data_IF_931266011255
#
_entry.id   IF_931266011255
#
_cell.length_a   1.000
_cell.length_b   1.000
_cell.length_c   1.000
_cell.angle_alpha   90.00
_cell.angle_beta   90.00
_cell.angle_gamma   90.00
#
_symmetry.space_group_name_H-M   'P 1'
#
loop_
_entity.id
_entity.type
_entity.pdbx_description
1 polymer ?
#
# COMPACT_ATOMS: atom_id res chain seq x y z
N UNK A 1 -11.43 15.66 14.59
CA UNK A 1 -11.75 14.35 15.95
C UNK A 1 -12.95 14.86 16.65
N UNK A 2 -14.22 13.75 17.04
CA UNK A 2 -14.94 14.12 17.99
C UNK A 2 -14.61 13.24 18.97
N UNK A 3 -15.05 13.52 20.25
CA UNK A 3 -15.10 12.48 21.47
C UNK A 3 -16.38 12.41 21.84
N UNK A 4 -16.76 11.32 22.08
CA UNK A 4 -18.47 10.45 22.73
C UNK A 4 -18.33 10.06 23.95
N UNK A 5 -18.13 10.83 25.15
CA UNK A 5 -17.59 10.44 26.07
C UNK A 5 -15.87 9.21 26.38
N UNK A 6 -15.27 8.64 27.26
CA UNK A 6 -14.15 8.36 27.07
C UNK A 6 -14.03 7.26 26.51
N UNK A 7 -14.89 6.51 25.94
CA UNK A 7 -14.09 5.29 25.09
C UNK A 7 -14.41 5.44 23.70
N UNK A 8 -15.16 6.35 22.93
CA UNK A 8 -15.87 6.46 21.67
C UNK A 8 -15.28 7.63 21.24
N UNK A 9 -14.74 7.34 19.90
CA UNK A 9 -14.07 8.70 19.02
C UNK A 9 -14.53 8.70 17.90
N UNK A 10 -15.22 9.77 16.61
CA UNK A 10 -14.83 9.89 14.89
C UNK A 10 -13.93 10.28 14.61
N UNK A 11 -13.51 10.40 13.75
CA UNK A 11 -12.40 10.72 13.12
C UNK A 11 -12.40 11.24 11.45
N UNK A 12 -12.27 12.18 11.25
CA UNK A 12 -12.29 12.58 9.58
C UNK A 12 -11.20 12.97 9.61
N UNK A 13 -10.75 12.21 8.03
CA UNK A 13 -9.13 12.64 7.26
C UNK A 13 -9.65 12.85 6.32
N UNK A 14 -9.11 14.00 5.11
CA UNK A 14 -9.09 14.45 4.15
C UNK A 14 -7.60 15.07 3.81
N UNK A 15 -7.17 14.55 2.47
CA UNK A 15 -5.82 15.02 1.61
C UNK A 15 -6.17 15.22 0.21
N UNK A 16 -5.52 15.91 -0.26
CA UNK A 16 -5.35 16.39 -1.75
C UNK A 16 -4.25 16.97 -2.00
N UNK A 17 -3.37 15.98 -3.05
CA UNK A 17 -2.18 16.18 -3.30
C UNK A 17 -2.83 16.49 -5.29
N UNK A 18 -1.82 17.52 -5.49
CA UNK A 18 -1.65 18.02 -6.86
C UNK A 18 -0.13 17.81 -7.14
N UNK A 19 0.31 17.05 -8.34
CA UNK A 19 1.45 16.54 -8.50
C UNK A 19 1.67 17.08 -9.93
N UNK A 20 2.63 17.97 -10.26
CA UNK A 20 2.99 17.93 -12.16
C UNK A 20 4.04 17.68 -12.44
N UNK A 21 4.17 16.54 -13.58
CA UNK A 21 5.55 15.67 -13.95
C UNK A 21 6.05 16.69 -15.40
N UNK A 22 6.86 16.62 -15.57
CA UNK A 22 7.64 17.07 -16.88
C UNK A 22 8.94 16.62 -16.49
N UNK A 23 9.12 15.52 -17.68
CA UNK A 23 10.68 14.83 -18.03
C UNK A 23 11.20 15.40 -19.23
N UNK A 24 11.84 16.35 -19.82
CA UNK A 24 12.45 16.74 -21.12
C UNK A 24 13.51 15.81 -21.65
N UNK A 25 13.85 15.37 -22.70
CA UNK A 25 15.12 14.53 -23.24
C UNK A 25 15.33 15.70 -25.20
N UNK A 26 16.26 15.33 -25.40
CA UNK A 26 16.55 15.68 -26.71
C UNK A 26 15.02 15.61 -27.96
N UNK A 27 15.06 14.46 -27.58
CA UNK A 27 13.76 13.81 -28.96
C UNK A 27 12.37 13.75 -27.96
N UNK A 28 12.30 14.27 -27.09
CA UNK A 28 11.06 13.88 -26.11
C UNK A 28 10.53 14.35 -25.08
N UNK A 29 9.50 14.45 -25.05
CA UNK A 29 8.69 15.15 -23.49
C UNK A 29 7.86 14.53 -23.72
N UNK A 30 7.64 14.18 -21.42
CA UNK A 30 6.60 13.46 -21.25
C UNK A 30 5.89 14.65 -19.99
N UNK A 31 4.76 15.12 -20.58
CA UNK A 31 4.51 16.25 -18.93
C UNK A 31 2.90 15.66 -19.10
N UNK A 32 2.51 15.70 -18.03
CA UNK A 32 0.93 15.58 -17.30
C UNK A 32 0.98 15.95 -15.91
N UNK A 33 -0.36 15.60 -15.60
CA UNK A 33 -0.91 16.44 -14.34
C UNK A 33 -1.42 14.71 -13.45
N UNK A 34 -1.33 15.11 -12.07
CA UNK A 34 -1.64 14.44 -11.22
C UNK A 34 -2.65 14.55 -10.02
N UNK A 35 -4.39 14.36 -10.03
CA UNK A 35 -4.70 14.57 -8.65
C UNK A 35 -5.40 13.80 -8.60
N UNK A 36 -4.59 13.38 -6.83
CA UNK A 36 -5.31 12.41 -5.58
C UNK A 36 -5.74 13.16 -4.93
N UNK A 37 -7.78 12.21 -4.32
CA UNK A 37 -7.89 12.77 -2.95
C UNK A 37 -7.61 11.56 -2.63
N UNK A 38 -7.84 11.64 -1.10
CA UNK A 38 -7.99 10.75 0.31
C UNK A 38 -9.17 11.40 1.26
N UNK A 39 -10.14 10.48 1.64
CA UNK A 39 -11.35 10.69 2.64
C UNK A 39 -11.18 9.50 3.51
N UNK A 40 -11.28 9.76 4.35
CA UNK A 40 -11.39 8.71 5.76
C UNK A 40 -12.51 9.07 6.83
N UNK A 41 -13.40 8.45 6.99
CA UNK A 41 -14.20 8.11 8.70
C UNK A 41 -14.26 7.49 9.15
N UNK A 42 -13.49 7.10 10.64
CA UNK A 42 -13.06 6.35 11.58
C UNK A 42 -14.01 6.28 12.56
N UNK A 43 -14.53 5.12 13.23
CA UNK A 43 -14.85 4.99 14.62
C UNK A 43 -13.88 4.20 15.31
N UNK A 44 -13.57 4.86 16.15
CA UNK A 44 -12.56 3.48 17.30
C UNK A 44 -13.85 3.86 18.53
N UNK A 45 -13.68 2.51 19.48
CA UNK A 45 -13.74 2.00 20.80
C UNK A 45 -12.75 2.05 21.14
N UNK A 46 -12.81 2.15 22.38
CA UNK A 46 -11.29 1.94 23.61
C UNK A 46 -12.21 1.27 24.42
N UNK A 47 -11.55 -0.31 25.00
CA UNK A 47 -12.06 -0.77 26.44
C UNK A 47 -10.43 -1.07 26.74
N UNK A 48 -10.41 -1.79 28.17
CA UNK A 48 -9.48 -1.81 29.09
C UNK A 48 -8.38 -2.90 28.06
N UNK A 49 -8.92 -3.95 27.57
CA UNK A 49 -8.25 -4.70 26.74
C UNK A 49 -8.19 -4.81 25.37
N UNK A 50 -9.07 -3.97 24.81
CA UNK A 50 -9.26 -3.99 23.33
C UNK A 50 -9.90 -2.77 22.96
N UNK A 51 -9.36 -2.53 21.71
CA UNK A 51 -9.57 -1.54 20.48
C UNK A 51 -9.90 -1.94 19.38
N UNK A 52 -11.31 -1.13 19.15
CA UNK A 52 -12.30 -1.70 17.86
C UNK A 52 -12.23 -0.15 16.88
N UNK A 53 -11.24 -0.44 15.46
CA UNK A 53 -11.55 0.41 14.77
C UNK A 53 -12.69 -0.07 13.54
N UNK A 54 -13.43 0.79 13.36
CA UNK A 54 -13.69 0.74 11.84
C UNK A 54 -14.13 1.90 11.20
N UNK A 55 -14.09 1.60 9.89
CA UNK A 55 -14.27 2.52 8.86
C UNK A 55 -14.00 2.33 7.57
N UNK A 56 -14.32 3.83 6.62
CA UNK A 56 -14.58 3.73 5.42
C UNK A 56 -13.51 4.75 4.85
N UNK A 57 -13.32 4.92 3.59
CA UNK A 57 -12.31 5.39 2.87
C UNK A 57 -12.72 4.99 1.24
N UNK A 58 -12.55 6.91 1.26
CA UNK A 58 -12.64 6.89 -0.58
C UNK A 58 -11.38 7.52 -1.34
N UNK A 59 -10.97 6.72 -2.17
CA UNK A 59 -9.54 7.20 -2.62
C UNK A 59 -9.75 7.51 -4.42
N UNK A 60 -9.71 8.69 -4.96
CA UNK A 60 -9.48 8.87 -6.12
C UNK A 60 -8.32 9.33 -7.00
N UNK A 61 -7.74 9.01 -7.52
CA UNK A 61 -6.31 9.03 -8.39
C UNK A 61 -6.72 9.41 -10.05
N UNK A 62 -6.23 10.65 -10.56
CA UNK A 62 -6.63 11.28 -12.03
C UNK A 62 -5.21 11.41 -12.16
N UNK A 63 -4.84 11.25 -13.34
CA UNK A 63 -4.13 11.35 -14.26
C UNK A 63 -4.25 11.92 -15.75
N UNK A 64 -3.91 13.30 -15.83
CA UNK A 64 -4.19 14.04 -17.08
C UNK A 64 -2.81 14.17 -18.24
N UNK A 65 -2.72 13.61 -19.32
CA UNK A 65 -1.09 13.45 -19.85
C UNK A 65 -1.60 14.69 -20.74
N UNK A 66 -0.59 15.67 -20.92
CA UNK A 66 -0.48 16.57 -22.07
C UNK A 66 -0.24 16.32 -23.71
N UNK A 67 -1.23 16.04 -24.94
CA UNK A 67 -0.77 15.82 -25.73
C UNK A 67 0.33 16.64 -26.52
N UNK A 68 1.70 16.23 -26.29
CA UNK A 68 2.71 16.95 -27.01
C UNK A 68 3.22 16.07 -28.29
N UNK A 69 2.71 15.03 -28.75
CA UNK A 69 2.64 14.24 -30.05
C UNK A 69 1.65 13.86 -30.20
N UNK A 70 1.40 12.94 -31.40
CA UNK A 70 0.43 12.28 -31.98
C UNK A 70 0.08 10.49 -31.15
N UNK A 71 1.10 10.03 -30.11
CA UNK A 71 1.23 9.42 -29.37
C UNK A 71 -0.29 9.38 -28.58
N UNK A 72 -0.68 7.84 -28.34
CA UNK A 72 -1.73 7.55 -27.44
C UNK A 72 -1.48 7.93 -26.11
N UNK A 73 -2.22 8.91 -25.44
CA UNK A 73 -2.44 9.55 -23.99
C UNK A 73 -2.55 8.13 -23.05
N UNK A 74 -1.61 8.74 -22.10
CA UNK A 74 -1.36 7.21 -20.86
C UNK A 74 -2.72 7.95 -19.74
N UNK A 75 -3.59 8.50 -20.44
CA UNK A 75 -4.59 9.39 -19.07
C UNK A 75 -5.39 8.22 -18.37
N UNK A 76 -5.52 8.48 -16.95
CA UNK A 76 -6.49 7.42 -16.01
C UNK A 76 -7.20 8.10 -15.30
N UNK A 77 -8.64 7.37 -14.88
CA UNK A 77 -9.42 8.06 -13.45
C UNK A 77 -9.34 6.64 -12.67
N UNK A 78 -9.00 6.47 -11.49
CA UNK A 78 -9.09 5.18 -10.58
C UNK A 78 -9.77 5.96 -9.29
N UNK A 79 -10.62 5.03 -8.65
CA UNK A 79 -11.61 5.33 -7.38
C UNK A 79 -11.66 4.09 -7.30
N UNK A 80 -11.47 4.45 -5.62
CA UNK A 80 -11.33 2.79 -4.38
C UNK A 80 -11.97 3.29 -3.38
N UNK A 81 -13.55 2.49 -3.22
CA UNK A 81 -14.22 2.47 -1.93
C UNK A 81 -13.55 1.78 -0.81
N UNK A 82 -13.17 1.92 -0.16
CA UNK A 82 -12.85 0.59 0.64
C UNK A 82 -13.70 0.37 2.64
N UNK A 83 -13.86 -0.14 2.69
CA UNK A 83 -14.31 -0.27 4.25
C UNK A 83 -13.69 -1.35 5.20
N UNK A 84 -13.25 -1.49 6.25
CA UNK A 84 -12.61 -2.04 7.06
C UNK A 84 -12.80 -1.87 8.57
N UNK A 85 -12.05 -3.10 9.14
CA UNK A 85 -12.68 -3.22 10.58
C UNK A 85 -11.29 -3.83 11.20
N UNK A 86 -10.44 -3.51 12.56
CA UNK A 86 -9.42 -3.74 13.35
C UNK A 86 -9.71 -3.99 14.65
N UNK A 87 -9.43 -4.90 14.95
CA UNK A 87 -9.13 -5.12 16.27
C UNK A 87 -7.59 -4.79 16.92
N UNK A 88 -7.32 -4.40 17.68
CA UNK A 88 -6.37 -4.38 19.08
C UNK A 88 -6.65 -5.12 20.36
N UNK A 89 -5.93 -6.02 20.50
CA UNK A 89 -6.42 -6.72 21.84
C UNK A 89 -4.85 -7.39 22.50
N UNK A 90 -5.31 -6.39 23.47
CA UNK A 90 -4.20 -7.31 24.82
C UNK A 90 -4.67 -8.58 25.63
N UNK A 91 -4.31 -9.82 25.18
CA UNK A 91 -4.44 -10.93 24.80
C UNK A 91 -4.13 -11.16 26.50
N UNK A 92 -2.92 -10.82 27.15
CA UNK A 92 -2.34 -11.07 28.36
C UNK A 92 -1.11 -10.05 28.27
N UNK A 93 -0.27 -9.82 29.55
CA UNK A 93 0.82 -8.99 29.61
C UNK A 93 1.90 -8.76 28.59
N UNK A 94 2.01 -10.40 28.26
CA UNK A 94 3.24 -10.28 27.17
C UNK A 94 2.75 -11.10 25.70
N UNK A 95 1.37 -10.63 25.64
CA UNK A 95 0.94 -10.83 24.01
C UNK A 95 -0.11 -9.73 23.63
N UNK A 96 0.24 -9.21 22.70
CA UNK A 96 -0.68 -8.34 21.85
C UNK A 96 -0.92 -9.03 20.58
N UNK A 97 -2.17 -9.23 20.43
CA UNK A 97 -2.94 -9.61 18.93
C UNK A 97 -3.52 -8.24 18.07
N UNK A 98 -3.39 -8.10 17.02
CA UNK A 98 -4.15 -6.88 15.65
C UNK A 98 -4.60 -8.06 14.53
N UNK A 99 -5.93 -7.65 14.77
CA UNK A 99 -6.33 -8.55 13.83
C UNK A 99 -7.52 -7.42 12.78
N UNK A 100 -7.03 -7.47 11.07
CA UNK A 100 -7.94 -6.68 10.55
C UNK A 100 -8.35 -7.21 9.22
N UNK A 101 -9.43 -6.81 9.10
CA UNK A 101 -10.24 -7.18 7.81
C UNK A 101 -10.54 -5.73 6.84
N UNK A 102 -10.09 -5.72 5.42
CA UNK A 102 -10.68 -4.46 4.66
C UNK A 102 -10.93 -5.31 3.84
N UNK A 103 -11.97 -4.68 3.23
CA UNK A 103 -12.51 -5.02 1.73
C UNK A 103 -12.48 -3.22 0.75
N UNK A 104 -11.98 -3.45 -0.69
CA UNK A 104 -12.03 -2.70 -1.21
C UNK A 104 -12.63 -2.82 -2.48
N UNK A 105 -13.42 -1.92 -3.02
CA UNK A 105 -13.97 -1.93 -4.27
C UNK A 105 -13.41 -0.96 -5.46
N UNK A 106 -12.50 -1.41 -6.26
CA UNK A 106 -12.13 -1.11 -7.58
C UNK A 106 -13.16 -0.88 -8.66
N UNK A 107 -14.11 0.17 -9.88
CA UNK A 107 -14.76 -0.51 -10.89
C UNK A 107 -14.15 -0.72 -11.61
N UNK A 108 -12.97 -0.52 -12.40
CA UNK A 108 -12.16 -1.13 -13.48
C UNK A 108 -11.99 -2.64 -12.58
N UNK A 109 -11.38 -2.78 -11.66
CA UNK A 109 -10.78 -4.35 -11.80
C UNK A 109 -11.53 -5.34 -10.47
N UNK A 110 -12.69 -4.79 -9.76
CA UNK A 110 -13.64 -5.39 -8.96
C UNK A 110 -12.68 -5.08 -7.73
N UNK A 111 -13.17 -6.86 -6.67
CA UNK A 111 -13.25 -6.25 -5.14
C UNK A 111 -12.11 -7.06 -4.71
N UNK A 112 -11.26 -6.54 -3.42
CA UNK A 112 -10.33 -6.56 -2.87
C UNK A 112 -10.63 -6.78 -1.88
N UNK A 113 -9.99 -8.40 -1.28
CA UNK A 113 -10.30 -8.78 -0.06
C UNK A 113 -8.82 -8.65 0.78
N UNK A 114 -8.52 -7.94 1.98
CA UNK A 114 -7.29 -8.28 2.56
C UNK A 114 -7.56 -8.27 4.45
N UNK A 115 -7.66 -9.61 4.38
CA UNK A 115 -7.18 -9.93 5.99
C UNK A 115 -5.81 -9.41 6.34
N UNK A 116 -5.50 -9.44 7.60
CA UNK A 116 -4.34 -9.19 8.11
C UNK A 116 -4.43 -9.34 9.51
N UNK A 117 -2.95 -10.03 10.14
CA UNK A 117 -3.23 -10.71 11.49
C UNK A 117 -1.56 -10.29 11.95
N UNK A 118 -1.50 -9.71 13.35
CA UNK A 118 -0.26 -9.83 14.09
C UNK A 118 -0.02 -9.79 15.22
N UNK A 119 1.03 -10.76 16.07
CA UNK A 119 0.84 -11.04 17.41
C UNK A 119 2.25 -10.41 17.70
N UNK A 120 2.41 -9.32 18.63
CA UNK A 120 3.74 -8.91 19.08
C UNK A 120 3.59 -9.80 20.68
N UNK A 121 5.27 -10.17 20.92
CA UNK A 121 5.25 -10.78 21.92
C UNK A 121 6.48 -10.34 23.09
N UNK A 122 5.91 -9.76 23.93
CA UNK A 122 6.81 -8.92 24.61
C UNK A 122 7.75 -10.31 25.76
N UNK A 123 8.58 -10.49 25.28
CA UNK A 123 9.41 -11.54 25.83
C UNK A 123 10.07 -11.16 27.60
N UNK A 124 10.74 -10.37 27.05
CA UNK A 124 11.00 -9.65 28.44
C UNK A 124 11.09 -8.03 28.22
N UNK A 125 11.48 -7.41 29.74
CA UNK A 125 11.64 -5.88 29.66
C UNK A 125 12.46 -5.52 28.52
N UNK A 126 13.60 -6.28 27.76
CA UNK A 126 14.73 -5.53 26.71
C UNK A 126 13.95 -6.28 25.48
N UNK A 127 13.25 -7.41 25.62
CA UNK A 127 13.16 -8.45 24.07
C UNK A 127 12.34 -8.53 23.59
N UNK A 128 11.58 -8.11 22.85
CA UNK A 128 10.43 -8.54 22.15
C UNK A 128 10.61 -9.25 20.67
N UNK A 129 9.17 -9.47 20.05
CA UNK A 129 8.76 -10.17 18.96
C UNK A 129 7.83 -10.00 17.94
N UNK A 130 7.66 -9.65 16.96
CA UNK A 130 6.42 -9.74 15.92
C UNK A 130 6.16 -10.48 15.10
N UNK A 131 5.36 -11.42 14.92
CA UNK A 131 5.19 -12.21 14.21
C UNK A 131 3.88 -11.71 13.24
N UNK A 132 3.61 -11.25 11.81
CA UNK A 132 2.72 -10.50 11.45
C UNK A 132 2.20 -10.96 9.70
N UNK A 133 1.38 -11.19 9.33
CA UNK A 133 1.20 -11.25 7.79
C UNK A 133 -0.13 -10.63 7.42
N UNK A 134 -0.03 -10.83 6.23
CA UNK A 134 -1.58 -10.42 5.43
C UNK A 134 -1.18 -9.97 3.75
N UNK A 135 -2.81 -9.56 3.34
CA UNK A 135 -2.93 -9.51 2.01
C UNK A 135 -2.79 -8.26 1.18
N UNK A 136 -2.49 -7.80 0.18
CA UNK A 136 -2.70 -6.10 -0.19
C UNK A 136 -2.50 -6.54 -1.92
N UNK A 137 -3.12 -5.49 -2.36
CA UNK A 137 -3.08 -5.04 -3.80
C UNK A 137 -2.47 -3.92 -4.41
N UNK A 138 -2.00 -4.06 -5.87
CA UNK A 138 -1.65 -2.66 -6.27
C UNK A 138 -2.61 -2.82 -8.36
N UNK A 139 -2.70 -1.42 -7.78
CA UNK A 139 -4.10 -1.77 -8.92
C UNK A 139 -2.81 -0.99 -10.47
N UNK A 140 -3.24 -1.57 -11.52
CA UNK A 140 -2.73 -1.56 -13.12
C UNK A 140 -2.19 0.33 -12.92
N UNK A 141 -0.57 0.38 -13.17
CA UNK A 141 -0.44 2.18 -13.66
C UNK A 141 0.57 2.26 -14.49
N UNK A 142 0.59 2.90 -15.07
CA UNK A 142 1.73 3.22 -16.19
C UNK A 142 2.88 3.65 -15.18
N UNK A 143 2.83 3.90 -13.98
CA UNK A 143 4.13 4.50 -13.25
C UNK A 143 4.82 3.67 -12.10
N UNK A 144 5.32 2.51 -12.70
CA UNK A 144 6.37 1.65 -12.94
C UNK A 144 8.03 2.23 -13.03
N UNK A 145 8.51 1.51 -11.64
CA UNK A 145 10.21 1.82 -12.32
C UNK A 145 10.72 1.50 -13.16
N UNK A 146 10.00 0.35 -14.14
CA UNK A 146 10.53 0.27 -15.27
C UNK A 146 10.34 1.50 -17.05
N UNK A 147 9.22 1.98 -16.66
CA UNK A 147 8.21 2.70 -17.45
C UNK A 147 9.48 3.98 -16.96
N UNK A 148 9.60 4.28 -16.01
CA UNK A 148 10.72 5.24 -15.44
C UNK A 148 11.56 5.62 -16.20
N UNK A 149 12.47 4.31 -15.91
CA UNK A 149 13.99 3.99 -17.16
C UNK A 149 13.44 4.51 -18.44
N UNK A 150 12.30 3.91 -18.58
CA UNK A 150 12.25 4.45 -20.92
C UNK A 150 11.33 5.92 -20.77
N UNK A 151 11.34 6.76 -19.34
CA UNK A 151 11.00 7.92 -19.47
C UNK A 151 9.61 8.08 -19.68
N UNK A 152 9.26 7.06 -19.66
CA UNK A 152 7.45 7.02 -20.39
C UNK A 152 7.57 6.71 -22.11
N UNK A 153 8.66 6.80 -22.80
CA UNK A 153 8.86 6.75 -24.06
C UNK A 153 8.21 5.48 -24.29
N UNK A 154 7.45 5.16 -25.86
CA UNK A 154 6.99 4.36 -26.29
C UNK A 154 6.23 3.10 -25.58
N UNK A 155 5.69 3.94 -24.30
CA UNK A 155 4.91 3.00 -22.92
C UNK A 155 3.40 3.21 -23.31
N UNK A 156 2.67 2.51 -23.65
CA UNK A 156 1.13 2.22 -24.29
C UNK A 156 0.77 2.51 -22.63
N UNK A 157 -0.58 3.16 -22.74
CA UNK A 157 -1.74 3.09 -21.48
C UNK A 157 -2.10 2.07 -20.98
N UNK A 158 -2.44 2.08 -20.07
CA UNK A 158 -3.34 0.55 -19.13
C UNK A 158 -4.10 -0.11 -20.29
N UNK A 159 -4.11 -0.91 -20.63
CA UNK A 159 -5.22 -1.91 -20.86
C UNK A 159 -5.73 -2.09 -19.51
N UNK A 160 -7.37 -1.81 -19.36
CA UNK A 160 -8.23 -1.89 -18.34
C UNK A 160 -8.92 -3.19 -18.66
N UNK A 161 -8.90 -3.75 -20.07
CA UNK A 161 -9.96 -4.95 -20.01
C UNK A 161 -9.09 -6.26 -19.60
N UNK A 162 -7.66 -6.41 -19.93
CA UNK A 162 -6.76 -7.18 -19.96
C UNK A 162 -6.10 -7.21 -18.38
N UNK A 163 -5.95 -6.34 -18.19
CA UNK A 163 -4.93 -6.20 -16.68
C UNK A 163 -5.88 -6.41 -15.62
N UNK A 164 -5.12 -6.80 -14.38
CA UNK A 164 -5.66 -7.34 -13.29
C UNK A 164 -4.85 -6.54 -11.73
N UNK A 165 -5.37 -6.62 -11.13
CA UNK A 165 -4.71 -6.09 -9.89
C UNK A 165 -3.65 -7.06 -9.35
N UNK A 166 -2.74 -6.63 -9.06
CA UNK A 166 -1.60 -7.67 -8.64
C UNK A 166 -1.70 -7.90 -7.32
N UNK A 167 -2.04 -8.93 -6.93
CA UNK A 167 -1.99 -9.60 -5.52
C UNK A 167 -1.00 -10.14 -4.64
N UNK A 168 -0.89 -9.23 -2.93
CA UNK A 168 0.51 -9.72 -2.60
C UNK A 168 -0.08 -10.53 -1.33
N UNK A 169 0.86 -11.53 -0.83
CA UNK A 169 0.48 -11.90 0.04
C UNK A 169 2.16 -11.77 1.07
N UNK A 170 2.07 -10.95 2.27
CA UNK A 170 3.26 -10.73 3.14
C UNK A 170 3.17 -11.81 4.25
N UNK A 171 4.42 -12.31 4.79
CA UNK A 171 4.50 -11.94 6.27
C UNK A 171 6.13 -11.91 6.73
N UNK A 172 5.73 -11.16 7.95
CA UNK A 172 7.37 -10.84 8.32
C UNK A 172 7.45 -11.53 9.95
N UNK A 173 8.48 -11.18 10.17
CA UNK A 173 9.05 -11.70 11.87
C UNK A 173 10.27 -10.78 12.15
N UNK A 174 9.60 -10.18 13.54
CA UNK A 174 10.92 -9.31 13.52
C UNK A 174 11.31 -9.67 15.27
N UNK A 175 12.77 -9.47 15.50
CA UNK A 175 13.05 -9.37 17.04
C UNK A 175 13.76 -7.78 17.15
N UNK A 176 13.44 -7.59 18.03
CA UNK A 176 13.41 -5.84 18.57
C UNK A 176 14.00 -6.37 20.18
N UNK A 177 15.51 -5.88 20.46
CA UNK A 177 16.18 -5.80 21.58
C UNK A 177 16.83 -4.51 22.29
N UNK A 178 16.53 -3.83 23.24
CA UNK A 178 16.85 -2.47 23.60
C UNK A 178 17.03 -3.12 25.31
N UNK A 179 18.56 -2.47 25.32
CA UNK A 179 18.72 -2.19 27.00
C UNK A 179 20.00 -0.95 26.91
N UNK A 180 20.29 -0.53 28.00
CA UNK A 180 20.84 0.40 28.91
C UNK A 180 22.32 0.34 29.41
N UNK A 181 23.33 0.68 28.95
CA UNK A 181 24.86 0.40 29.32
C UNK A 181 24.96 1.50 29.87
N UNK A 182 26.65 1.33 30.42
CA UNK A 182 27.07 2.62 31.06
C UNK A 182 26.30 3.14 32.12
N UNK A 183 25.56 2.66 33.43
CA UNK A 183 24.53 2.85 34.05
C UNK A 183 23.60 4.03 33.67
N UNK A 184 22.85 3.53 32.42
CA UNK A 184 22.30 4.47 31.54
C UNK A 184 22.10 5.08 30.47
N UNK A 185 23.95 5.97 30.24
CA UNK A 185 24.11 6.77 29.93
C UNK A 185 24.25 6.84 28.27
N UNK A 186 24.34 5.00 27.92
CA UNK A 186 24.14 4.94 26.51
C UNK A 186 22.96 3.66 26.15
N UNK A 187 21.88 3.70 24.95
CA UNK A 187 20.98 3.04 25.21
C UNK A 187 21.01 2.16 23.62
N UNK A 188 21.34 0.77 23.92
CA UNK A 188 21.50 -0.17 22.46
C UNK A 188 20.15 -0.90 22.26
N UNK A 189 20.09 -0.81 20.95
CA UNK A 189 19.35 -1.56 20.50
C UNK A 189 19.36 -2.19 18.99
N UNK A 190 18.99 -3.46 19.22
CA UNK A 190 18.93 -4.10 17.78
C UNK A 190 17.82 -4.71 17.38
N UNK A 191 17.53 -4.41 16.07
CA UNK A 191 16.26 -4.74 15.52
C UNK A 191 16.59 -5.45 14.14
N UNK A 192 16.14 -6.85 14.01
CA UNK A 192 16.70 -7.71 12.84
C UNK A 192 14.77 -8.15 12.68
N UNK A 193 14.73 -8.00 10.96
CA UNK A 193 13.73 -8.17 10.23
C UNK A 193 13.70 -9.03 9.39
N UNK A 194 12.93 -10.29 9.05
CA UNK A 194 12.48 -10.86 7.94
C UNK A 194 11.57 -11.08 7.84
N UNK A 195 11.46 -11.03 6.21
CA UNK A 195 9.90 -11.01 5.55
C UNK A 195 10.36 -12.19 4.28
N UNK A 196 9.27 -12.42 3.49
CA UNK A 196 8.23 -13.24 2.81
C UNK A 196 7.63 -12.43 2.30
N UNK A 197 7.62 -12.10 0.95
CA UNK A 197 6.26 -11.56 -0.05
C UNK A 197 6.34 -12.52 -1.60
N UNK A 198 5.23 -12.41 -1.45
CA UNK A 198 4.88 -13.45 -2.75
C UNK A 198 3.68 -12.79 -3.49
N UNK A 199 3.93 -12.40 -4.73
CA UNK A 199 3.02 -11.73 -5.87
C UNK A 199 2.85 -12.72 -6.87
N UNK A 200 1.39 -12.55 -6.99
CA UNK A 200 0.42 -12.81 -7.59
C UNK A 200 -0.17 -11.99 -8.97
N UNK A 201 -0.08 -12.57 -10.35
CA UNK A 201 -0.26 -11.92 -11.80
C UNK A 201 0.46 -10.26 -11.53
N UNK A 202 1.96 -10.43 -11.07
CA UNK A 202 2.61 -9.20 -11.70
C UNK A 202 2.79 -8.67 -12.57
N UNK A 203 2.58 -6.94 -12.72
CA UNK A 203 2.88 -6.38 -14.02
C UNK A 203 3.80 -5.87 -14.46
N UNK A 204 4.62 -6.47 -15.39
CA UNK A 204 5.40 -6.17 -15.83
C UNK A 204 5.62 -5.33 -17.51
N UNK A 205 6.86 -4.65 -18.07
CA UNK A 205 7.33 -4.36 -18.65
C UNK A 205 7.22 -4.80 -20.09
N UNK A 206 6.85 -4.99 -21.51
CA UNK A 206 7.15 -6.21 -22.55
C UNK A 206 7.43 -5.22 -23.49
N UNK A 207 7.83 -5.75 -24.26
CA UNK A 207 7.90 -4.98 -25.58
C UNK A 207 7.69 -6.04 -26.75
N UNK A 208 6.72 -4.77 -27.27
CA UNK A 208 6.22 -4.95 -28.56
C UNK A 208 6.61 -5.35 -29.85
N UNK A 209 6.30 -6.31 -30.71
CA UNK A 209 6.93 -6.17 -32.02
C UNK A 209 7.25 -5.22 -32.80
N UNK A 210 6.00 -4.05 -32.95
CA UNK A 210 5.86 -2.56 -33.34
C UNK A 210 7.33 -2.28 -31.97
N UNK A 211 7.57 -2.27 -31.54
CA UNK A 211 8.73 -1.28 -30.68
C UNK A 211 8.55 -0.55 -29.48
N UNK A 212 6.85 -0.95 -29.47
CA UNK A 212 6.14 0.00 -28.07
C UNK A 212 6.58 -1.08 -26.62
N UNK A 213 6.13 -0.47 -25.53
CA UNK A 213 6.39 -1.22 -24.36
C UNK A 213 4.68 -1.29 -23.94
N UNK A 214 4.50 -2.60 -23.39
CA UNK A 214 3.11 -2.94 -22.74
C UNK A 214 2.77 -3.57 -21.89
N UNK A 215 2.12 -2.75 -20.54
CA UNK A 215 1.96 -3.38 -19.38
C UNK A 215 1.22 -4.47 -19.03
N UNK A 216 1.45 -5.83 -18.87
CA UNK A 216 0.59 -6.74 -19.00
C UNK A 216 1.23 -7.63 -17.52
N UNK A 217 0.12 -8.21 -16.88
CA UNK A 217 -0.21 -9.39 -15.90
C UNK A 217 1.21 -10.53 -16.46
N UNK A 218 2.31 -11.11 -15.67
CA UNK A 218 2.59 -12.26 -16.55
C UNK A 218 1.73 -13.47 -15.78
N UNK A 219 1.53 -14.41 -16.48
CA UNK A 219 0.91 -16.12 -16.11
C UNK A 219 2.48 -16.58 -14.72
N UNK A 220 2.34 -16.47 -13.95
CA UNK A 220 3.29 -16.86 -12.90
C UNK A 220 2.94 -16.03 -11.56
N UNK A 221 4.21 -15.90 -10.95
CA UNK A 221 4.41 -15.54 -9.37
C UNK A 221 5.56 -15.17 -9.28
N UNK A 222 6.24 -13.81 -8.49
CA UNK A 222 7.11 -13.39 -7.56
C UNK A 222 7.43 -13.29 -6.42
N UNK A 223 8.48 -13.82 -5.47
CA UNK A 223 8.70 -13.36 -4.57
C UNK A 223 9.68 -12.61 -4.00
N UNK A 224 9.84 -12.14 -2.74
CA UNK A 224 10.95 -11.52 -2.63
C UNK A 224 10.88 -11.94 -1.12
N UNK A 225 12.47 -11.90 -0.40
CA UNK A 225 12.45 -12.68 1.05
C UNK A 225 13.83 -11.98 1.54
N UNK A 226 13.92 -11.30 2.54
CA UNK A 226 15.57 -11.30 3.20
C UNK A 226 15.10 -11.66 4.58
#
# INVERSE_FOLDING_TARGET
>A
EHKFGEKDRIDFKNSVTYFNRNIGVPTYTFEGTQVSTFSELTYTRTNQKTEWVAGLNLWTDKFDEKKLTDFQLRDYNQTTMGAFVQNNWEATKWLNLETGLRADYIPDYGAAILPRVSAHFKITDKFSSRLGGGFGYKSPTIFTEDSERLQYQNVLPIDKDNNKLERSYGLNLDFNYVTSIFDGNVTFSINQLFFYTYLDNPLLLQSTKDGLYRLNNISGNTDSKG
#
